data_IF_556562308185
#
_entry.id   IF_556562308185
#
_cell.length_a   1.000
_cell.length_b   1.000
_cell.length_c   1.000
_cell.angle_alpha   90.00
_cell.angle_beta   90.00
_cell.angle_gamma   90.00
#
_symmetry.space_group_name_H-M   'P 1'
#
loop_
_entity.id
_entity.type
_entity.pdbx_description
1 polymer ?
#
# COMPACT_ATOMS: atom_id res chain seq x y z
N UNK A 1 -42.55 -28.90 -44.20
CA UNK A 1 -43.45 -28.12 -43.42
C UNK A 1 -42.53 -27.24 -42.91
N UNK A 2 -42.91 -25.94 -42.67
CA UNK A 2 -42.06 -24.65 -42.83
C UNK A 2 -41.66 -25.01 -41.12
N UNK A 3 -40.49 -25.14 -40.52
CA UNK A 3 -40.00 -25.56 -39.15
C UNK A 3 -40.12 -23.82 -38.43
N UNK A 4 -41.47 -23.61 -37.76
CA UNK A 4 -41.56 -22.97 -36.89
C UNK A 4 -40.64 -22.96 -35.76
N UNK A 5 -40.43 -21.72 -34.95
CA UNK A 5 -39.70 -22.24 -33.67
C UNK A 5 -40.51 -22.90 -32.33
N UNK A 6 -42.09 -22.82 -32.79
CA UNK A 6 -42.93 -23.09 -31.35
C UNK A 6 -42.95 -24.68 -32.21
N UNK A 7 -42.65 -24.99 -33.20
CA UNK A 7 -42.96 -26.71 -33.77
C UNK A 7 -41.32 -27.24 -33.12
N UNK A 8 -40.28 -26.48 -32.82
CA UNK A 8 -39.28 -27.14 -32.41
C UNK A 8 -38.93 -27.08 -30.76
N UNK A 9 -39.56 -26.20 -30.15
CA UNK A 9 -39.98 -26.27 -29.34
C UNK A 9 -41.06 -27.36 -28.02
N UNK A 10 -42.03 -27.36 -29.13
CA UNK A 10 -43.33 -28.58 -28.57
C UNK A 10 -42.52 -29.71 -28.83
N UNK A 11 -41.80 -29.99 -30.13
CA UNK A 11 -41.19 -31.47 -30.48
C UNK A 11 -39.92 -31.38 -28.98
N UNK A 12 -39.19 -30.29 -29.08
CA UNK A 12 -37.80 -30.90 -27.98
C UNK A 12 -38.82 -31.19 -26.36
N UNK A 13 -39.68 -30.39 -26.25
CA UNK A 13 -40.35 -30.44 -24.91
C UNK A 13 -41.24 -32.10 -24.66
N UNK A 14 -41.84 -32.45 -26.18
CA UNK A 14 -42.51 -33.66 -25.95
C UNK A 14 -41.08 -34.89 -25.76
N UNK A 15 -40.10 -34.75 -26.30
CA UNK A 15 -38.72 -35.75 -26.79
C UNK A 15 -38.59 -35.39 -25.26
N UNK A 16 -37.79 -34.66 -24.35
CA UNK A 16 -37.96 -34.27 -23.12
C UNK A 16 -39.11 -34.98 -21.92
N UNK A 17 -40.20 -34.68 -22.11
CA UNK A 17 -41.38 -34.97 -21.18
C UNK A 17 -42.00 -36.49 -21.63
N UNK A 18 -41.28 -37.39 -22.77
CA UNK A 18 -41.48 -38.83 -23.01
C UNK A 18 -40.29 -39.47 -22.37
N UNK A 19 -39.11 -39.09 -21.99
CA UNK A 19 -38.22 -39.55 -21.29
C UNK A 19 -37.45 -38.82 -19.97
N UNK A 20 -37.88 -38.16 -19.39
CA UNK A 20 -37.64 -37.84 -18.02
C UNK A 20 -36.02 -37.50 -17.46
N UNK A 21 -36.44 -39.36 -16.67
CA UNK A 21 -34.84 -39.69 -16.26
C UNK A 21 -33.94 -39.65 -17.23
N UNK A 22 -33.63 -39.89 -17.91
CA UNK A 22 -32.64 -39.75 -19.17
C UNK A 22 -31.83 -38.41 -19.64
N UNK A 23 -33.21 -37.27 -19.47
CA UNK A 23 -32.72 -36.06 -19.69
C UNK A 23 -31.88 -35.78 -18.23
N UNK A 24 -32.40 -35.79 -16.67
CA UNK A 24 -32.16 -35.55 -15.92
C UNK A 24 -30.69 -36.16 -15.53
N UNK A 25 -30.47 -36.92 -15.86
CA UNK A 25 -29.20 -37.96 -15.69
C UNK A 25 -27.88 -37.64 -16.95
N UNK A 26 -28.54 -37.05 -17.95
CA UNK A 26 -27.53 -36.38 -19.02
C UNK A 26 -27.35 -34.70 -18.43
N UNK A 27 -28.70 -34.19 -17.86
CA UNK A 27 -28.33 -32.26 -17.31
C UNK A 27 -26.93 -32.73 -16.23
N UNK A 28 -26.97 -33.55 -14.81
CA UNK A 28 -26.60 -34.03 -13.99
C UNK A 28 -24.69 -34.22 -14.40
N UNK A 29 -24.68 -35.09 -15.43
CA UNK A 29 -23.36 -35.41 -15.80
C UNK A 29 -23.06 -34.15 -16.34
N UNK A 30 -23.60 -33.27 -17.02
CA UNK A 30 -23.11 -32.36 -18.17
C UNK A 30 -22.72 -31.40 -16.81
N UNK A 31 -23.57 -31.38 -15.92
CA UNK A 31 -23.11 -30.70 -14.58
C UNK A 31 -22.24 -30.73 -14.08
N UNK A 32 -22.08 -31.69 -13.30
CA UNK A 32 -21.01 -32.36 -12.67
C UNK A 32 -19.38 -32.32 -13.40
N UNK A 33 -19.53 -32.25 -14.54
CA UNK A 33 -18.42 -31.74 -15.78
C UNK A 33 -18.05 -30.52 -15.61
N UNK A 34 -18.95 -29.71 -15.98
CA UNK A 34 -18.93 -28.51 -15.83
C UNK A 34 -18.21 -27.72 -14.22
N UNK A 35 -18.51 -28.39 -13.26
CA UNK A 35 -17.77 -28.37 -12.59
C UNK A 35 -16.68 -28.76 -11.84
N UNK A 36 -15.69 -29.14 -12.85
CA UNK A 36 -14.54 -29.83 -12.72
C UNK A 36 -13.56 -28.77 -13.11
N UNK A 37 -14.07 -27.87 -13.84
CA UNK A 37 -13.12 -26.57 -14.36
C UNK A 37 -12.73 -25.64 -13.14
N UNK A 38 -14.13 -24.51 -12.19
CA UNK A 38 -13.35 -24.06 -11.29
C UNK A 38 -12.81 -24.88 -10.21
N UNK A 39 -13.16 -26.10 -9.72
CA UNK A 39 -12.56 -27.01 -8.85
C UNK A 39 -11.24 -27.20 -9.48
N UNK A 40 -11.09 -27.68 -10.69
CA UNK A 40 -9.47 -27.92 -10.50
C UNK A 40 -8.88 -27.01 -11.02
N UNK A 41 -9.45 -25.45 -11.02
CA UNK A 41 -8.80 -24.79 -11.67
C UNK A 41 -9.00 -23.26 -11.21
N UNK A 42 -8.84 -23.12 -9.63
CA UNK A 42 -9.78 -21.70 -9.39
C UNK A 42 -8.28 -21.07 -8.87
N UNK A 43 -8.03 -20.28 -9.86
CA UNK A 43 -7.43 -18.95 -9.53
C UNK A 43 -7.78 -17.81 -8.92
N UNK A 44 -7.64 -17.78 -7.02
CA UNK A 44 -8.63 -16.32 -6.37
C UNK A 44 -6.94 -15.59 -6.53
N UNK A 45 -7.18 -14.82 -7.73
CA UNK A 45 -6.11 -13.60 -7.16
C UNK A 45 -6.70 -12.41 -6.24
N UNK A 46 -5.90 -12.63 -5.17
CA UNK A 46 -6.71 -11.48 -3.89
C UNK A 46 -5.48 -10.15 -3.91
N UNK A 47 -4.95 -10.09 -4.96
CA UNK A 47 -3.97 -8.82 -4.95
C UNK A 47 -4.93 -7.98 -5.64
N UNK A 48 -4.57 -6.60 -5.31
CA UNK A 48 -5.28 -5.21 -5.20
C UNK A 48 -5.01 -4.99 -6.88
N UNK A 49 -4.01 -5.43 -7.27
CA UNK A 49 -3.16 -4.89 -8.43
C UNK A 49 -4.01 -5.67 -9.97
N UNK A 50 -4.44 -7.09 -9.81
CA UNK A 50 -5.07 -7.84 -10.73
C UNK A 50 -6.61 -7.71 -10.84
N UNK A 51 -6.98 -7.22 -9.80
CA UNK A 51 -8.28 -6.76 -9.13
C UNK A 51 -8.94 -5.21 -10.15
N UNK A 52 -8.01 -4.53 -10.00
CA UNK A 52 -8.05 -2.82 -10.16
C UNK A 52 -7.09 -2.34 -11.62
N UNK A 53 -6.00 -3.05 -12.38
CA UNK A 53 -5.91 -2.73 -12.95
C UNK A 53 -5.22 -3.57 -14.34
N UNK A 54 -5.81 -3.58 -15.48
CA UNK A 54 -5.47 -4.48 -16.86
C UNK A 54 -4.02 -4.36 -16.96
N UNK A 55 -3.38 -5.85 -17.19
CA UNK A 55 -1.99 -5.81 -17.16
C UNK A 55 -1.06 -5.50 -18.37
N UNK A 56 -1.93 -4.52 -19.33
CA UNK A 56 -1.59 -4.03 -20.45
C UNK A 56 -1.46 -2.97 -20.30
N UNK A 57 -1.75 -2.20 -19.35
CA UNK A 57 -1.39 -0.24 -18.72
C UNK A 57 0.16 -0.06 -19.13
N UNK A 58 -0.17 1.46 -19.17
CA UNK A 58 1.04 1.86 -19.47
C UNK A 58 1.79 1.67 -18.19
N UNK A 59 1.34 2.10 -17.05
CA UNK A 59 1.63 1.86 -15.28
C UNK A 59 2.61 0.73 -15.53
N UNK A 60 1.81 -0.72 -15.93
CA UNK A 60 2.16 -2.05 -15.76
C UNK A 60 3.65 -1.72 -16.56
N UNK A 61 3.32 -1.00 -18.07
CA UNK A 61 4.99 -1.63 -18.28
C UNK A 61 6.09 -0.54 -17.95
N UNK A 62 5.81 1.14 -17.03
CA UNK A 62 6.99 1.50 -16.15
C UNK A 62 7.42 0.84 -15.04
N UNK A 63 6.20 -0.13 -14.89
CA UNK A 63 6.52 -1.38 -12.92
C UNK A 63 7.61 -2.19 -14.02
N UNK A 64 7.56 -2.83 -14.85
CA UNK A 64 8.13 -3.77 -15.62
C UNK A 64 9.87 -3.40 -16.08
N UNK A 65 9.77 -1.85 -16.84
CA UNK A 65 11.31 -1.49 -17.34
C UNK A 65 11.81 -1.11 -15.76
N UNK A 66 11.03 -0.74 -14.99
CA UNK A 66 11.83 -0.18 -13.31
C UNK A 66 12.32 -1.70 -12.76
N UNK A 67 11.75 -2.89 -12.82
CA UNK A 67 12.02 -4.06 -12.67
C UNK A 67 13.47 -4.52 -13.33
N UNK A 68 13.10 -3.87 -14.46
CA UNK A 68 14.49 -5.01 -15.68
C UNK A 68 15.35 -3.82 -15.23
N UNK A 69 15.24 -2.51 -15.05
CA UNK A 69 15.96 -1.64 -14.88
C UNK A 69 17.21 -1.52 -13.75
N UNK A 70 16.49 -1.80 -12.97
CA UNK A 70 17.29 -1.79 -11.30
C UNK A 70 17.84 -3.55 -11.02
N UNK A 71 17.27 -4.58 -12.02
CA UNK A 71 17.48 -5.93 -11.54
C UNK A 71 16.79 -5.99 -10.51
N UNK A 72 15.20 -5.91 -10.08
CA UNK A 72 14.91 -5.99 -8.96
C UNK A 72 13.66 -6.88 -9.29
N UNK A 73 13.48 -8.21 -8.12
CA UNK A 73 12.61 -9.68 -8.42
C UNK A 73 11.47 -9.21 -8.17
N UNK A 74 11.37 -8.31 -7.59
CA UNK A 74 9.85 -7.52 -6.55
C UNK A 74 9.15 -6.49 -7.66
N UNK A 75 8.58 -5.94 -6.70
CA UNK A 75 7.26 -4.89 -7.14
C UNK A 75 8.71 -4.13 -6.72
N UNK A 76 8.17 -2.51 -6.89
CA UNK A 76 9.04 -1.50 -6.19
C UNK A 76 7.69 -1.19 -5.59
N UNK A 77 8.44 -1.37 -3.83
CA UNK A 77 6.98 -0.60 -2.70
C UNK A 77 8.22 0.06 -2.07
N UNK A 78 7.32 0.99 -1.45
CA UNK A 78 7.63 2.03 0.02
C UNK A 78 6.41 2.18 1.05
N UNK A 79 8.14 2.10 1.98
CA UNK A 79 6.77 2.46 3.43
C UNK A 79 6.89 3.95 4.11
N UNK A 80 5.36 4.05 3.56
CA UNK A 80 5.36 5.76 4.21
C UNK A 80 4.48 5.34 5.89
N UNK A 81 5.47 5.90 6.89
CA UNK A 81 4.98 6.15 8.11
C UNK A 81 4.32 7.65 8.51
N UNK A 82 3.10 8.41 8.62
CA UNK A 82 2.49 9.18 9.24
C UNK A 82 2.38 9.31 10.45
N UNK A 83 3.34 10.02 11.26
CA UNK A 83 2.72 10.60 12.83
C UNK A 83 2.04 12.19 12.52
N UNK A 84 1.32 12.32 13.52
CA UNK A 84 0.88 12.97 13.98
C UNK A 84 0.87 13.65 16.22
N UNK A 85 1.32 14.62 16.12
CA UNK A 85 1.36 15.09 17.12
C UNK A 85 0.10 14.93 18.39
N UNK A 86 0.17 13.86 19.33
CA UNK A 86 -1.16 14.64 19.97
C UNK A 86 -1.65 15.99 20.64
N UNK A 87 -1.07 16.48 21.02
CA UNK A 87 -1.09 17.84 21.28
C UNK A 87 0.09 18.56 20.21
N UNK A 88 0.28 20.21 20.07
CA UNK A 88 1.37 20.93 20.04
C UNK A 88 1.69 20.43 18.17
N UNK A 89 3.21 20.62 17.98
CA UNK A 89 3.59 20.39 17.12
C UNK A 89 4.66 19.27 17.05
N UNK A 90 4.69 18.29 15.85
CA UNK A 90 5.06 17.37 15.96
C UNK A 90 7.06 17.52 16.12
N UNK A 91 7.38 18.87 15.84
CA UNK A 91 8.34 19.46 15.50
C UNK A 91 9.10 19.37 16.93
N UNK A 92 8.15 19.52 18.16
CA UNK A 92 8.29 19.86 19.41
C UNK A 92 9.79 18.53 20.05
N UNK A 93 11.17 19.30 20.41
CA UNK A 93 12.29 17.94 20.66
C UNK A 93 11.49 16.97 21.49
N UNK A 94 10.65 17.00 22.52
CA UNK A 94 10.41 15.62 22.97
C UNK A 94 9.46 14.70 21.81
N UNK A 95 8.65 14.83 21.18
CA UNK A 95 7.89 14.31 20.03
C UNK A 95 8.78 14.23 19.07
N UNK A 96 9.71 15.00 18.47
CA UNK A 96 10.54 14.33 17.36
C UNK A 96 11.59 13.06 17.78
N UNK A 97 11.69 13.29 19.59
CA UNK A 97 12.72 12.45 19.80
C UNK A 97 11.77 11.00 20.19
N UNK A 98 10.79 10.70 20.82
CA UNK A 98 9.67 9.82 20.51
C UNK A 98 9.58 9.42 18.94
N UNK A 99 9.19 10.05 18.27
CA UNK A 99 8.93 9.39 16.65
C UNK A 99 10.48 9.00 15.92
N UNK A 100 11.47 9.66 16.12
CA UNK A 100 13.15 9.22 16.33
C UNK A 100 13.11 7.93 16.69
N UNK A 101 13.10 7.79 17.67
CA UNK A 101 12.95 6.86 18.58
C UNK A 101 12.59 5.55 18.59
N UNK A 102 10.64 5.39 17.77
CA UNK A 102 10.06 4.60 17.04
C UNK A 102 10.49 4.24 15.97
N UNK A 103 10.93 5.39 15.20
CA UNK A 103 11.34 4.76 13.46
C UNK A 103 12.46 4.07 13.37
N UNK A 104 13.60 4.66 14.74
CA UNK A 104 14.90 3.90 14.74
C UNK A 104 14.49 2.30 14.85
N UNK A 105 13.66 2.38 15.69
CA UNK A 105 13.57 0.98 16.09
C UNK A 105 12.55 -0.09 15.33
N UNK A 106 11.52 0.13 14.62
CA UNK A 106 11.06 -0.22 13.08
C UNK A 106 12.18 -0.61 12.34
N UNK A 107 12.85 0.60 11.72
CA UNK A 107 13.93 0.56 10.68
C UNK A 107 15.22 -0.41 11.32
N UNK A 108 15.51 -0.18 12.48
CA UNK A 108 16.90 -0.97 12.59
C UNK A 108 16.94 -2.30 13.83
N UNK A 109 15.95 -1.98 14.64
CA UNK A 109 16.01 -2.88 15.32
C UNK A 109 14.98 -4.09 15.59
N UNK A 110 13.90 -3.71 15.18
CA UNK A 110 12.47 -4.69 15.34
C UNK A 110 13.12 -6.24 14.10
N UNK A 111 13.15 -7.60 14.80
CA UNK A 111 13.29 -8.78 14.11
C UNK A 111 11.92 -9.07 13.42
N UNK A 112 12.17 -9.23 12.18
CA UNK A 112 11.11 -9.44 10.97
C UNK A 112 11.69 -11.13 10.83
N UNK A 113 10.48 -12.68 11.21
CA UNK A 113 10.43 -13.83 11.29
C UNK A 113 10.04 -13.86 10.02
N UNK A 114 10.87 -14.23 8.68
CA UNK A 114 10.15 -14.76 7.34
C UNK A 114 11.06 -16.23 7.03
N UNK A 115 10.15 -17.38 6.65
CA UNK A 115 10.28 -18.64 6.15
C UNK A 115 11.58 -18.95 7.28
N UNK A 116 11.39 -18.75 8.86
CA UNK A 116 12.23 -19.41 9.21
C UNK A 116 13.28 -18.81 9.73
N UNK A 117 13.93 -17.63 9.20
CA UNK A 117 14.62 -16.65 9.16
C UNK A 117 14.61 -15.60 9.87
N UNK A 118 15.26 -14.53 10.47
CA UNK A 118 14.94 -13.71 11.46
C UNK A 118 15.82 -12.51 10.14
N UNK A 119 15.06 -11.76 9.96
CA UNK A 119 15.68 -10.46 9.17
C UNK A 119 15.15 -8.89 9.56
N UNK A 120 15.97 -8.15 9.29
CA UNK A 120 15.92 -6.97 9.53
C UNK A 120 15.88 -5.89 8.69
N UNK A 121 14.87 -4.65 8.72
CA UNK A 121 14.17 -3.59 7.79
C UNK A 121 15.83 -3.40 6.93
N UNK A 122 16.29 -3.07 7.92
CA UNK A 122 17.44 -1.86 7.66
C UNK A 122 19.04 -2.49 6.84
N UNK A 123 18.95 -3.90 7.12
CA UNK A 123 20.25 -4.79 6.62
C UNK A 123 19.44 -6.20 5.36
N UNK A 124 18.41 -5.73 5.46
CA UNK A 124 17.88 -7.36 4.22
C UNK A 124 16.26 -6.84 3.18
N UNK A 125 15.76 -5.67 3.31
CA UNK A 125 14.88 -5.04 3.10
C UNK A 125 14.81 -3.97 2.51
N UNK A 126 15.33 -3.12 3.18
CA UNK A 126 15.01 -1.48 2.34
C UNK A 126 16.13 -1.33 1.35
N UNK A 127 17.26 -1.76 0.65
CA UNK A 127 17.72 -1.80 -0.51
C UNK A 127 17.22 -1.63 -1.70
N UNK A 128 17.85 -0.48 -2.31
CA UNK A 128 18.51 0.38 -2.31
C UNK A 128 18.27 1.92 -1.67
N UNK A 129 17.27 1.67 -0.86
CA UNK A 129 16.47 2.69 -0.42
C UNK A 129 16.82 3.29 0.92
N UNK A 130 17.92 2.20 1.48
CA UNK A 130 17.68 2.16 3.32
C UNK A 130 18.67 3.58 3.64
N UNK A 131 18.84 4.30 3.09
CA UNK A 131 19.68 5.61 3.67
C UNK A 131 18.79 7.00 3.07
N UNK A 132 17.83 7.21 2.53
CA UNK A 132 17.18 7.47 1.05
C UNK A 132 16.18 8.78 2.58
N UNK A 133 15.84 8.47 4.24
CA UNK A 133 15.49 9.46 5.05
C UNK A 133 16.55 9.91 6.12
N UNK A 134 17.90 9.27 5.45
CA UNK A 134 18.93 9.78 6.50
C UNK A 134 19.29 11.20 6.54
N UNK A 135 18.87 12.30 5.70
CA UNK A 135 18.48 13.32 5.14
C UNK A 135 17.75 14.46 6.34
N UNK A 136 16.75 13.81 6.17
CA UNK A 136 15.59 13.96 7.37
C UNK A 136 16.03 13.56 8.63
N UNK A 137 16.64 12.69 9.61
CA UNK A 137 16.66 12.59 10.35
C UNK A 137 18.19 13.29 10.95
N UNK A 138 19.28 13.58 9.92
CA UNK A 138 20.31 14.32 10.14
C UNK A 138 19.58 15.50 10.27
N UNK A 139 18.67 16.20 9.62
CA UNK A 139 18.07 17.99 9.85
C UNK A 139 17.64 17.78 11.43
N UNK A 140 16.80 16.69 11.65
CA UNK A 140 15.94 16.60 12.96
C UNK A 140 17.01 16.13 14.28
N UNK A 141 18.02 15.95 14.09
CA UNK A 141 19.45 15.85 14.75
C UNK A 141 20.14 16.96 15.07
N UNK A 142 20.73 17.49 13.62
CA UNK A 142 20.72 19.03 13.88
C UNK A 142 20.33 20.54 15.04
N UNK A 143 19.19 19.85 14.57
CA UNK A 143 17.87 20.80 15.25
C UNK A 143 18.65 20.83 16.75
N UNK A 144 19.17 19.96 17.49
CA UNK A 144 19.62 19.42 18.77
C UNK A 144 20.68 20.28 18.68
N UNK A 145 21.61 20.24 17.56
CA UNK A 145 23.26 21.05 17.89
C UNK A 145 22.91 22.30 17.83
N UNK A 146 22.10 23.27 16.28
CA UNK A 146 21.94 24.53 16.34
C UNK A 146 20.54 25.03 16.87
N UNK A 147 20.23 24.60 17.79
CA UNK A 147 18.93 24.92 18.47
C UNK A 147 17.64 25.28 17.58
N UNK A 148 17.37 24.79 16.14
CA UNK A 148 16.69 25.05 15.56
C UNK A 148 15.21 24.61 15.97
N UNK A 149 14.92 25.42 17.09
CA UNK A 149 13.29 24.93 17.46
C UNK A 149 12.42 25.81 17.12
N UNK A 150 11.05 24.81 16.74
CA UNK A 150 9.81 25.22 16.37
C UNK A 150 8.94 26.05 17.62
N UNK A 151 8.56 27.10 17.48
CA UNK A 151 8.63 28.19 16.46
C UNK A 151 9.78 28.89 16.27
N UNK A 152 9.90 29.43 17.41
CA UNK A 152 11.42 30.19 17.57
C UNK A 152 13.05 29.75 17.78
N UNK A 153 13.43 30.01 16.71
CA UNK A 153 15.11 29.31 16.82
C UNK A 153 15.82 30.52 16.97
N UNK A 154 17.15 30.48 17.91
CA UNK A 154 17.94 31.60 18.18
C UNK A 154 19.24 31.14 17.02
N UNK A 155 19.33 32.50 16.00
CA UNK A 155 20.46 32.85 15.62
C UNK A 155 21.15 33.98 15.55
N UNK A 156 22.75 33.48 16.21
CA UNK A 156 22.99 34.82 16.66
C UNK A 156 22.22 35.12 18.19
N UNK A 157 22.45 36.54 18.40
CA UNK A 157 21.60 37.74 19.48
C UNK A 157 20.18 37.11 18.59
N UNK A 158 19.70 37.20 17.66
CA UNK A 158 18.25 37.40 17.54
C UNK A 158 17.16 35.81 17.62
N UNK A 159 16.21 36.31 17.62
CA UNK A 159 15.29 35.19 17.62
C UNK A 159 14.79 35.11 16.52
N UNK A 160 14.42 33.98 15.83
CA UNK A 160 13.85 33.98 14.41
C UNK A 160 12.45 32.88 14.79
N UNK A 161 11.35 34.06 13.79
CA UNK A 161 10.18 32.57 14.13
C UNK A 161 10.19 31.87 12.51
N UNK A 162 10.92 30.66 12.84
CA UNK A 162 10.58 29.83 11.93
C UNK A 162 9.53 29.35 11.68
N UNK A 163 8.25 29.11 12.02
CA UNK A 163 7.08 29.00 12.26
C UNK A 163 6.37 29.91 11.29
N UNK A 164 6.51 31.22 11.31
CA UNK A 164 6.01 32.05 10.24
C UNK A 164 6.45 32.10 8.95
N UNK A 165 7.72 31.53 8.67
CA UNK A 165 8.61 31.73 7.61
C UNK A 165 7.97 30.66 6.75
N UNK A 166 8.38 29.08 7.40
CA UNK A 166 8.33 27.46 7.03
C UNK A 166 6.69 27.17 7.25
N UNK A 167 5.90 27.42 7.84
CA UNK A 167 4.96 27.32 7.53
C UNK A 167 3.44 28.22 7.91
N UNK A 168 3.45 29.42 7.72
CA UNK A 168 2.65 30.10 7.69
C UNK A 168 2.02 30.40 9.12
N UNK A 169 2.84 29.99 10.52
CA UNK A 169 2.27 29.89 11.60
C UNK A 169 2.47 31.44 12.32
N UNK A 170 2.12 31.84 13.11
CA UNK A 170 2.09 33.47 13.85
C UNK A 170 2.34 33.22 15.40
N UNK A 171 2.71 33.53 16.04
CA UNK A 171 2.60 33.46 17.68
C UNK A 171 2.50 35.15 18.11
N UNK A 172 1.33 34.87 19.38
CA UNK A 172 0.83 36.18 19.85
C UNK A 172 1.79 36.60 20.99
N UNK A 173 1.54 37.95 21.32
CA UNK A 173 2.71 38.50 22.67
C UNK A 173 2.60 37.77 23.65
N UNK A 174 1.99 36.30 24.00
CA UNK A 174 2.28 35.68 25.02
C UNK A 174 3.18 33.85 24.69
N UNK A 175 3.16 34.56 23.35
CA UNK A 175 4.05 32.70 22.94
C UNK A 175 3.24 31.75 22.27
N UNK A 176 1.45 31.78 22.29
CA UNK A 176 0.49 30.91 21.50
C UNK A 176 0.81 30.71 20.16
N UNK A 177 0.53 29.42 19.51
CA UNK A 177 0.98 29.47 18.26
C UNK A 177 -0.29 29.42 17.57
N UNK A 178 -0.80 30.31 16.69
CA UNK A 178 -1.79 29.90 15.72
C UNK A 178 -1.97 29.95 14.01
N UNK A 179 -2.74 29.30 13.31
CA UNK A 179 -2.42 29.18 11.70
C UNK A 179 -3.16 31.25 11.68
N UNK A 180 -2.78 31.60 10.44
CA UNK A 180 -3.27 32.75 10.12
C UNK A 180 -4.48 32.06 9.39
#
# INVERSE_FOLDING_TARGET
MPLTINNIFGLLGHTIGSHPVLFIFLSLSLFSISLLGPLLRLDIRVDIKSGFNRDDTASMQEISAHKLFFNNTGEPWYMALFAIANNGSILETGKTDELTTFYKYITEIMPINVNKSTVHYQNDLCEPFCDFNSQLWNLLNYRSFFKIFYPLTTVGPYKVNIGRYLFNRTTDERGFIFAQ
#
